data_IF_410929110984
#
_entry.id   IF_410929110984
#
_cell.length_a   1.000
_cell.length_b   1.000
_cell.length_c   1.000
_cell.angle_alpha   90.00
_cell.angle_beta   90.00
_cell.angle_gamma   90.00
#
_symmetry.space_group_name_H-M   'P 1'
#
loop_
_entity.id
_entity.type
_entity.pdbx_description
1 polymer ?
#
# COMPACT_ATOMS: atom_id res chain seq x y z
N UNK A 1 -8.71 12.22 -0.30
CA UNK A 1 -7.42 11.27 -0.57
C UNK A 1 -7.89 10.91 -1.92
N UNK A 2 -8.83 9.96 -2.11
CA UNK A 2 -8.67 9.23 -3.44
C UNK A 2 -9.10 10.12 -4.71
N UNK A 3 -9.01 11.52 -4.86
CA UNK A 3 -9.74 12.34 -5.88
C UNK A 3 -8.16 13.04 -7.05
N UNK A 4 -7.17 12.13 -6.43
CA UNK A 4 -5.77 13.26 -6.98
C UNK A 4 -4.79 11.35 -6.60
N UNK A 5 -5.20 10.47 -6.80
CA UNK A 5 -4.31 9.56 -6.70
C UNK A 5 -3.72 8.74 -8.58
N UNK A 6 -2.31 8.60 -8.23
CA UNK A 6 -2.67 8.11 -9.88
C UNK A 6 -2.84 6.45 -9.63
N UNK A 7 -2.37 6.00 -10.62
CA UNK A 7 -2.98 4.81 -11.28
C UNK A 7 -2.25 3.32 -9.94
N UNK A 8 -1.12 3.43 -9.55
CA UNK A 8 -1.03 2.41 -8.86
C UNK A 8 -0.78 2.88 -7.87
N UNK A 9 -1.43 4.25 -7.19
CA UNK A 9 -1.52 4.37 -6.04
C UNK A 9 -3.31 3.93 -5.77
N UNK A 10 -3.63 4.08 -6.81
CA UNK A 10 -5.18 3.89 -6.75
C UNK A 10 -5.38 2.32 -6.33
N UNK A 11 -4.46 1.56 -7.58
CA UNK A 11 -4.54 -0.06 -6.87
C UNK A 11 -4.44 -0.14 -5.89
N UNK A 12 -3.49 -0.29 -5.40
CA UNK A 12 -2.77 -0.31 -4.05
C UNK A 12 -4.31 -0.12 -3.02
N UNK A 13 -5.06 1.14 -2.96
CA UNK A 13 -6.04 1.57 -1.93
C UNK A 13 -6.73 0.55 -2.33
N UNK A 14 -7.21 0.41 -3.08
CA UNK A 14 -8.47 -0.72 -3.91
C UNK A 14 -8.47 -1.62 -2.94
N UNK A 15 -6.68 -2.64 -3.41
CA UNK A 15 -6.94 -3.80 -2.98
C UNK A 15 -6.51 -3.74 -1.01
N UNK A 16 -6.49 -2.69 -0.72
CA UNK A 16 -6.19 -2.64 0.96
C UNK A 16 -7.70 -2.68 1.19
N UNK A 17 -8.61 -1.62 0.32
CA UNK A 17 -10.07 -1.84 1.23
C UNK A 17 -11.06 -2.79 1.11
N UNK A 18 -10.47 -3.61 -0.22
CA UNK A 18 -11.19 -4.88 -0.64
C UNK A 18 -10.74 -6.13 0.89
N UNK A 19 -9.68 -6.06 1.46
CA UNK A 19 -9.32 -6.37 2.26
C UNK A 19 -9.35 -6.21 3.60
N UNK A 20 -10.51 -5.51 3.90
CA UNK A 20 -10.80 -4.67 5.36
C UNK A 20 -9.70 -3.83 5.97
N UNK A 21 -8.53 -3.41 5.67
CA UNK A 21 -7.73 -2.95 5.57
C UNK A 21 -8.21 -1.49 6.54
N UNK A 22 -7.91 -1.36 7.53
CA UNK A 22 -8.03 0.25 7.90
C UNK A 22 -6.85 1.53 8.43
N UNK A 23 -7.31 2.67 8.38
CA UNK A 23 -5.92 3.27 9.07
C UNK A 23 -5.17 3.98 7.76
N UNK A 24 -5.83 3.62 6.74
CA UNK A 24 -5.23 3.74 5.04
C UNK A 24 -4.80 5.15 4.88
N UNK A 25 -3.72 4.97 4.93
CA UNK A 25 -2.85 6.76 4.36
C UNK A 25 -1.81 6.56 3.40
N UNK A 26 -1.93 7.43 2.43
CA UNK A 26 -0.51 7.97 1.63
C UNK A 26 -0.31 9.06 2.13
N UNK A 27 1.08 8.75 2.22
CA UNK A 27 2.34 10.09 2.71
C UNK A 27 3.18 10.46 0.98
N UNK A 28 2.95 11.77 1.44
CA UNK A 28 3.85 12.69 0.38
C UNK A 28 5.13 12.77 1.15
N UNK A 29 6.09 12.36 0.03
CA UNK A 29 7.29 12.83 0.17
C UNK A 29 8.13 13.31 -0.03
N UNK A 30 7.79 13.84 -1.30
CA UNK A 30 8.55 14.77 -2.50
C UNK A 30 9.21 15.49 -1.90
N UNK A 31 8.81 16.15 -0.90
CA UNK A 31 10.45 17.30 -1.13
C UNK A 31 10.91 16.55 0.73
N UNK A 32 11.39 15.50 0.72
CA UNK A 32 11.38 14.64 2.77
C UNK A 32 12.46 13.49 2.12
N UNK A 33 12.34 13.12 0.86
CA UNK A 33 13.12 11.92 0.20
C UNK A 33 13.89 11.82 -0.74
N UNK A 34 14.74 11.53 -0.79
CA UNK A 34 15.59 10.94 -1.95
C UNK A 34 15.34 9.61 -2.71
N UNK A 35 14.41 8.86 -1.69
CA UNK A 35 14.32 7.07 -1.83
C UNK A 35 13.21 7.18 -2.73
N UNK A 36 11.88 7.83 -2.52
CA UNK A 36 10.61 7.40 -3.12
C UNK A 36 9.69 9.01 -2.91
N UNK A 37 8.44 8.95 -3.30
CA UNK A 37 7.83 10.46 -3.55
C UNK A 37 6.96 10.24 -2.67
N UNK A 38 5.57 8.69 -2.78
CA UNK A 38 4.41 8.55 -2.27
C UNK A 38 5.09 7.18 -1.01
N UNK A 39 4.91 6.68 0.12
CA UNK A 39 4.05 5.91 0.58
C UNK A 39 2.84 5.64 0.76
N UNK A 40 2.10 4.27 0.65
CA UNK A 40 0.90 3.94 1.33
C UNK A 40 1.45 2.95 3.07
N UNK A 41 0.65 3.18 3.40
CA UNK A 41 0.73 2.95 5.19
C UNK A 41 -1.41 2.07 5.16
N UNK A 42 -1.20 1.00 6.15
CA UNK A 42 -2.49 0.38 6.43
C UNK A 42 -1.93 -0.62 7.74
N UNK A 43 -2.96 -0.62 8.57
CA UNK A 43 -3.12 -1.79 9.30
C UNK A 43 -4.51 -2.89 9.05
N UNK A 44 -3.33 -3.98 9.61
CA UNK A 44 -4.49 -5.24 9.67
C UNK A 44 -4.44 -5.47 10.98
N UNK A 45 -5.91 -6.79 11.28
CA UNK A 45 -6.48 -7.17 12.55
C UNK A 45 -5.28 -8.12 13.50
N UNK A 46 -4.70 -9.01 12.41
CA UNK A 46 -3.97 -10.18 12.82
C UNK A 46 -2.53 -10.24 11.67
N UNK A 47 -1.79 -10.86 12.05
CA UNK A 47 -1.15 -11.39 11.21
C UNK A 47 -1.44 -12.20 9.52
N UNK A 48 -2.19 -12.99 9.76
CA UNK A 48 -3.35 -13.09 9.08
C UNK A 48 -4.09 -12.31 7.36
N UNK A 49 -4.28 -11.59 8.39
CA UNK A 49 -4.97 -10.21 7.86
C UNK A 49 -3.97 -9.45 7.07
N UNK A 50 -3.04 -9.36 7.76
CA UNK A 50 -1.88 -8.26 6.93
C UNK A 50 -1.37 -9.11 5.62
N UNK A 51 -0.91 -10.13 5.97
CA UNK A 51 -0.19 -10.96 4.79
C UNK A 51 -1.68 -11.25 3.64
N UNK A 52 -2.96 -11.36 4.13
CA UNK A 52 -3.75 -10.87 3.15
C UNK A 52 -3.79 -10.34 2.09
N UNK A 53 -3.73 -8.68 3.01
CA UNK A 53 -3.30 -7.32 2.68
C UNK A 53 -2.38 -7.00 1.53
N UNK A 54 -1.31 -7.88 1.90
CA UNK A 54 0.25 -7.85 1.28
C UNK A 54 0.11 -8.88 -0.26
N UNK A 55 -0.50 -9.73 0.31
CA UNK A 55 -1.10 -10.49 -1.19
C UNK A 55 -2.04 -9.73 -2.48
N UNK A 56 -2.97 -9.58 -1.65
CA UNK A 56 -4.24 -8.80 -2.39
C UNK A 56 -3.37 -7.54 -3.08
N UNK A 57 -2.35 -7.07 -2.28
CA UNK A 57 -1.61 -5.47 -3.48
C UNK A 57 -1.09 -6.15 -3.90
N UNK A 58 -0.12 -7.13 -4.19
CA UNK A 58 1.06 -7.63 -5.37
C UNK A 58 0.04 -8.52 -6.32
N UNK A 59 -0.91 -9.09 -6.14
CA UNK A 59 -1.49 -10.09 -7.43
C UNK A 59 -2.49 -8.54 -7.93
N UNK A 60 -3.38 -7.39 -7.25
CA UNK A 60 -3.87 -7.04 -7.92
C UNK A 60 -2.77 -5.82 -9.10
N UNK A 61 -1.85 -5.43 -8.85
CA UNK A 61 -0.87 -4.59 -9.09
C UNK A 61 -0.27 -5.11 -10.33
N UNK A 62 0.16 -6.76 -9.61
CA UNK A 62 0.91 -7.72 -11.00
C UNK A 62 -0.38 -7.61 -11.85
N UNK A 63 -1.47 -8.10 -11.62
CA UNK A 63 -2.78 -7.96 -12.98
C UNK A 63 -2.88 -7.28 -13.86
N UNK A 64 -2.61 -5.82 -13.25
CA UNK A 64 -2.64 -4.92 -13.89
C UNK A 64 -1.26 -4.10 -14.57
N UNK A 65 0.10 -4.70 -14.68
CA UNK A 65 1.00 -4.59 -14.94
C UNK A 65 1.92 -3.34 -14.28
N UNK A 66 1.59 -2.75 -13.30
CA UNK A 66 2.01 -1.57 -12.29
C UNK A 66 1.95 -2.28 -10.93
N UNK A 67 3.65 -2.56 -10.60
CA UNK A 67 3.88 -2.80 -9.71
C UNK A 67 4.27 -1.43 -8.65
N UNK A 68 4.46 -1.51 -7.33
CA UNK A 68 5.10 -0.93 -6.23
C UNK A 68 6.37 -1.37 -6.10
N UNK A 69 7.36 -0.81 -5.91
CA UNK A 69 8.30 -0.85 -5.64
C UNK A 69 9.07 -1.56 -4.29
N UNK A 70 7.92 -1.86 -3.58
CA UNK A 70 8.45 -2.54 -2.78
C UNK A 70 6.88 -2.76 -1.51
N UNK A 71 6.51 -3.88 -1.24
CA UNK A 71 5.39 -4.00 -0.15
C UNK A 71 5.51 -4.86 0.71
N UNK A 72 6.07 -4.76 2.26
CA UNK A 72 6.00 -5.09 3.40
C UNK A 72 5.06 -5.26 4.59
N UNK A 73 4.57 -6.36 4.75
CA UNK A 73 3.55 -6.55 5.77
C UNK A 73 4.67 -6.93 7.18
N UNK A 74 4.26 -6.35 8.25
CA UNK A 74 4.80 -5.75 9.22
C UNK A 74 3.88 -6.50 10.66
N UNK A 75 4.15 -7.94 11.17
CA UNK A 75 3.41 -8.31 12.26
C UNK A 75 3.70 -7.82 13.41
N UNK A 76 4.45 -7.54 13.58
CA UNK A 76 4.85 -7.08 14.93
C UNK A 76 3.92 -5.30 15.41
N UNK A 77 3.92 -5.00 13.99
CA UNK A 77 2.85 -3.94 14.03
C UNK A 77 1.50 -3.74 13.58
N UNK A 78 1.44 -5.02 13.14
CA UNK A 78 0.36 -5.21 12.30
C UNK A 78 -0.42 -4.48 11.38
N UNK A 79 0.52 -3.98 10.65
CA UNK A 79 0.61 -2.89 9.23
C UNK A 79 1.39 -3.39 8.38
N UNK A 80 0.86 -2.73 7.32
CA UNK A 80 1.44 -3.07 6.13
C UNK A 80 2.15 -1.63 5.26
N UNK A 81 3.30 -1.32 4.71
CA UNK A 81 3.80 -0.74 4.10
C UNK A 81 4.10 -0.68 2.93
N UNK A 82 3.81 -0.05 1.83
CA UNK A 82 3.97 0.01 0.22
C UNK A 82 4.45 1.28 -0.67
N UNK A 83 5.88 1.06 -1.07
CA UNK A 83 6.59 1.98 -1.85
C UNK A 83 6.02 2.14 -3.25
N UNK A 84 5.39 3.06 -3.43
CA UNK A 84 4.97 3.86 -4.33
C UNK A 84 5.76 4.44 -5.53
N UNK A 85 6.50 4.69 -5.08
CA UNK A 85 7.52 5.33 -5.73
C UNK A 85 6.97 6.64 -6.04
N UNK A 86 6.81 7.51 -7.41
CA UNK A 86 6.88 8.29 -7.86
C UNK A 86 5.12 8.84 -8.09
#
# INVERSE_FOLDING_TARGET
MKEHLNALQQLAVDSAEDKKAFDILILDLRNRSDLTDFFMICSGNSNVHVQSIVDAILDKCYQNRNKPLAVEGYSGGIWVVVDLGD
#
